data_IF_806694014298
#
_entry.id   IF_806694014298
#
_cell.length_a   1.000
_cell.length_b   1.000
_cell.length_c   1.000
_cell.angle_alpha   90.00
_cell.angle_beta   90.00
_cell.angle_gamma   90.00
#
_symmetry.space_group_name_H-M   'P 1'
#
loop_
_entity.id
_entity.type
_entity.pdbx_description
1 polymer ?
#
# COMPACT_ATOMS: atom_id res chain seq x y z
N UNK A 1 6.25 13.79 -3.29
CA UNK A 1 5.86 13.53 -2.89
C UNK A 1 5.41 11.41 -3.11
N UNK A 2 5.58 10.82 -1.96
CA UNK A 2 5.78 9.59 -2.50
C UNK A 2 4.74 9.22 -1.34
N UNK A 3 4.44 7.47 -1.16
CA UNK A 3 3.42 7.08 -0.08
C UNK A 3 4.31 5.86 -0.23
N UNK A 4 4.98 5.44 0.86
CA UNK A 4 5.22 4.35 1.24
C UNK A 4 4.25 3.30 2.53
N UNK A 5 4.92 1.90 2.09
CA UNK A 5 3.74 0.75 2.20
C UNK A 5 4.78 0.17 2.86
N UNK A 6 4.56 -0.26 4.29
CA UNK A 6 5.17 -1.56 4.92
C UNK A 6 3.76 -2.36 5.08
N UNK A 7 3.99 -3.88 5.15
CA UNK A 7 2.99 -4.87 4.93
C UNK A 7 3.12 -6.02 6.13
N UNK A 8 2.75 -6.69 6.25
CA UNK A 8 2.61 -8.06 7.48
C UNK A 8 1.77 -8.86 7.58
N UNK A 9 2.46 -9.88 6.53
CA UNK A 9 1.48 -11.01 6.25
C UNK A 9 0.93 -12.09 7.29
N UNK A 10 -0.33 -12.61 7.56
CA UNK A 10 -0.76 -13.59 8.23
C UNK A 10 -0.51 -14.86 7.10
N UNK A 11 -0.20 -16.01 8.41
CA UNK A 11 -0.22 -17.31 7.91
C UNK A 11 -1.62 -18.00 7.24
N UNK A 12 -2.84 -16.97 8.45
CA UNK A 12 -3.98 -17.52 7.62
C UNK A 12 -4.81 -16.58 6.88
N UNK A 13 -4.25 -15.35 5.76
CA UNK A 13 -4.87 -14.31 5.12
C UNK A 13 -4.33 -15.32 3.94
N UNK A 14 -4.70 -14.67 2.74
CA UNK A 14 -4.58 -14.93 1.18
C UNK A 14 -2.54 -14.55 1.55
N UNK A 15 -2.19 -15.20 0.00
CA UNK A 15 -1.22 -14.93 -0.09
C UNK A 15 -0.33 -14.01 -0.14
N UNK A 16 1.17 -14.31 0.01
CA UNK A 16 1.46 -12.57 -0.03
C UNK A 16 1.46 -12.47 -1.70
N UNK A 17 1.96 -13.20 -2.69
CA UNK A 17 1.33 -13.11 -4.33
C UNK A 17 0.24 -12.34 -4.31
N UNK A 18 -1.01 -12.52 -3.70
CA UNK A 18 -2.08 -11.88 -4.02
C UNK A 18 -2.07 -10.64 -3.20
N UNK A 19 -2.00 -10.43 -1.98
CA UNK A 19 -1.70 -8.81 -1.94
C UNK A 19 -0.59 -8.36 -3.06
N UNK A 20 0.82 -8.59 -3.35
CA UNK A 20 1.11 -8.06 -4.23
C UNK A 20 0.39 -7.60 -5.05
N UNK A 21 -0.29 -8.54 -6.13
CA UNK A 21 -1.17 -8.07 -7.51
C UNK A 21 -2.07 -7.28 -7.03
N UNK A 22 -2.90 -7.04 -5.55
CA UNK A 22 -3.68 -5.74 -5.77
C UNK A 22 -2.71 -4.16 -5.25
N UNK A 23 -1.80 -4.78 -4.62
CA UNK A 23 -1.07 -3.36 -4.26
C UNK A 23 -0.34 -2.78 -5.78
N UNK A 24 0.07 -3.92 -6.70
CA UNK A 24 0.89 -3.17 -7.91
C UNK A 24 -0.62 -2.71 -9.04
N UNK A 25 -1.80 -3.48 -8.46
CA UNK A 25 -3.46 -2.74 -9.47
C UNK A 25 -3.46 -1.54 -8.97
N UNK A 26 -2.92 -1.31 -8.33
CA UNK A 26 -3.05 -0.12 -7.17
C UNK A 26 -2.22 1.53 -7.74
N UNK A 27 -1.60 1.02 -8.30
CA UNK A 27 0.12 1.52 -8.72
C UNK A 27 1.11 1.94 -7.83
N UNK A 28 1.07 1.24 -6.71
CA UNK A 28 2.38 0.37 -6.30
C UNK A 28 3.64 -0.35 -6.52
N UNK A 29 4.71 -0.35 -6.36
CA UNK A 29 5.78 -0.56 -7.05
C UNK A 29 7.17 -1.10 -6.21
N UNK A 30 6.92 -2.17 -5.79
CA UNK A 30 8.21 -3.01 -4.77
C UNK A 30 9.45 -2.64 -4.78
N UNK A 31 10.16 -2.08 -3.52
CA UNK A 31 10.92 -1.85 -2.98
C UNK A 31 11.75 -2.49 -2.04
N UNK A 32 13.13 -2.47 -2.12
CA UNK A 32 13.69 -2.68 -1.37
C UNK A 32 14.30 -1.43 -0.06
N UNK A 33 14.51 -1.88 1.49
CA UNK A 33 15.25 -0.80 2.20
C UNK A 33 13.93 -1.09 3.37
N UNK A 34 13.60 0.09 4.17
CA UNK A 34 12.62 0.15 5.10
C UNK A 34 11.43 -0.30 4.52
N UNK A 35 11.44 -0.09 3.56
CA UNK A 35 9.40 -0.27 2.96
C UNK A 35 9.24 -1.23 2.32
N UNK A 36 8.37 -1.85 2.09
CA UNK A 36 7.93 -2.77 0.99
C UNK A 36 7.11 -2.28 -0.06
N UNK A 37 6.55 -1.35 -0.21
CA UNK A 37 6.26 -0.55 -1.58
C UNK A 37 6.12 0.75 -1.73
N UNK A 38 6.59 1.44 -2.56
CA UNK A 38 6.04 2.46 -2.96
C UNK A 38 5.24 3.00 -3.93
N UNK A 39 4.50 4.31 -3.98
CA UNK A 39 3.45 5.03 -4.44
C UNK A 39 4.08 6.59 -4.92
N UNK A 40 4.06 6.87 -6.00
CA UNK A 40 4.57 7.83 -6.65
C UNK A 40 3.97 8.87 -7.44
N UNK A 41 3.89 9.76 -6.35
CA UNK A 41 2.72 10.92 -6.63
C UNK A 41 3.04 11.65 -7.76
N UNK A 42 4.20 12.05 -7.96
CA UNK A 42 4.92 12.73 -9.14
C UNK A 42 4.09 14.54 -9.19
N UNK A 43 3.83 14.79 -7.94
CA UNK A 43 3.39 16.06 -7.48
C UNK A 43 3.49 16.05 -6.34
N UNK A 44 2.87 17.14 -5.83
CA UNK A 44 2.52 17.52 -4.33
C UNK A 44 1.26 17.46 -4.43
N UNK A 45 0.60 16.74 -3.57
CA UNK A 45 -1.27 16.32 -3.31
C UNK A 45 -1.29 16.82 -1.70
N UNK A 46 -2.91 17.13 -2.08
CA UNK A 46 -3.48 17.87 -1.03
C UNK A 46 -3.64 16.40 0.03
N UNK A 47 -3.81 17.08 1.88
CA UNK A 47 -4.54 15.97 2.64
C UNK A 47 -5.43 14.54 1.96
N UNK A 48 -6.44 15.52 1.63
CA UNK A 48 -7.72 15.13 1.14
C UNK A 48 -7.97 13.83 0.03
N UNK A 49 -6.45 14.54 -0.84
CA UNK A 49 -6.15 13.22 -1.65
C UNK A 49 -5.41 11.91 -1.32
N UNK A 50 -4.71 12.22 -0.63
CA UNK A 50 -3.55 11.34 0.28
C UNK A 50 -4.39 10.22 1.47
N UNK A 51 -5.76 10.88 1.83
CA UNK A 51 -6.87 10.05 2.44
C UNK A 51 -7.47 9.24 1.83
N UNK A 52 -7.83 9.49 0.58
CA UNK A 52 -8.49 9.11 -0.83
C UNK A 52 -8.03 7.81 -1.00
N UNK A 53 -6.91 7.96 -1.12
CA UNK A 53 -5.86 6.90 -1.72
C UNK A 53 -5.69 5.48 -0.41
N UNK A 54 -5.60 6.48 0.57
CA UNK A 54 -5.41 5.31 1.98
C UNK A 54 -6.43 4.61 2.43
N UNK A 55 -8.02 5.59 1.59
CA UNK A 55 -8.84 4.26 1.83
C UNK A 55 -8.73 3.26 0.48
N UNK A 56 -8.30 3.50 -0.50
CA UNK A 56 -8.58 2.89 -1.52
C UNK A 56 -7.41 1.41 -1.51
N UNK A 57 -6.65 1.89 -0.58
CA UNK A 57 -5.64 0.76 -0.36
C UNK A 57 -6.46 -0.37 0.84
N UNK A 58 -7.06 0.22 1.75
CA UNK A 58 -7.42 -0.45 2.99
C UNK A 58 -8.88 -1.26 2.26
N UNK A 59 -9.23 -0.70 1.19
CA UNK A 59 -10.71 -1.55 0.71
C UNK A 59 -9.77 -2.47 -0.18
N UNK A 60 -8.59 -2.47 -0.88
CA UNK A 60 -7.78 -3.41 -1.74
C UNK A 60 -7.57 -4.49 -0.79
N UNK A 61 -7.16 -4.03 0.67
CA UNK A 61 -6.39 -5.02 1.38
C UNK A 61 -7.54 -5.76 2.46
N UNK A 62 -8.84 -4.88 2.52
CA UNK A 62 -9.78 -5.96 3.17
C UNK A 62 -10.04 -7.38 2.96
N UNK A 63 -10.28 -8.29 4.05
CA UNK A 63 -10.58 -9.46 3.63
C UNK A 63 -8.96 -10.23 3.63
N UNK A 64 -7.94 -9.53 3.25
CA UNK A 64 -6.50 -10.64 3.22
C UNK A 64 -6.25 -10.74 4.34
N UNK A 65 -6.65 -10.55 5.26
CA UNK A 65 -5.59 -10.55 6.59
C UNK A 65 -4.32 -10.55 7.11
N UNK A 66 -3.86 -9.24 6.03
CA UNK A 66 -2.84 -8.41 6.17
C UNK A 66 -2.61 -6.83 7.39
N UNK A 67 -1.70 -6.80 7.73
CA UNK A 67 -1.49 -5.43 8.65
C UNK A 67 -0.98 -4.64 8.01
N UNK A 68 -0.84 -3.36 7.67
CA UNK A 68 -0.33 -2.41 6.75
C UNK A 68 -0.05 -1.00 7.44
N UNK A 69 1.06 -0.61 7.47
CA UNK A 69 1.19 1.08 7.54
C UNK A 69 1.37 1.77 6.45
N UNK A 70 0.92 2.70 5.93
CA UNK A 70 1.28 3.63 5.43
C UNK A 70 1.64 5.21 5.82
N UNK A 71 2.82 5.20 5.04
CA UNK A 71 3.54 6.90 5.13
C UNK A 71 3.55 7.91 4.34
N UNK A 72 3.21 9.14 4.22
CA UNK A 72 3.75 9.84 3.20
C UNK A 72 4.12 10.74 3.27
N UNK A 73 5.06 11.30 2.21
CA UNK A 73 6.59 11.91 2.55
C UNK A 73 7.06 12.31 1.61
#
# INVERSE_FOLDING_TARGET
>A
MKTYLMVWFSSEGVRPSEVNQRLLSLGFEPMQGSYDFVYNWNSNVDVEKVLEFGDKVYLSLQGTGVMFKLETM
#
